data_IF_904356126015
#
_entry.id   IF_904356126015
#
_cell.length_a   1.000
_cell.length_b   1.000
_cell.length_c   1.000
_cell.angle_alpha   90.00
_cell.angle_beta   90.00
_cell.angle_gamma   90.00
#
_symmetry.space_group_name_H-M   'P 1'
#
loop_
_entity.id
_entity.type
_entity.pdbx_description
1 polymer ?
#
# COMPACT_ATOMS: atom_id res chain seq x y z
N UNK A 1 -6.54 -17.96 27.82
CA UNK A 1 -6.23 -16.68 27.79
C UNK A 1 -6.90 -15.96 27.02
N UNK A 2 -6.70 -14.57 26.67
CA UNK A 2 -7.65 -13.87 26.16
C UNK A 2 -7.18 -13.82 24.72
N UNK A 3 -7.87 -13.85 23.45
CA UNK A 3 -6.91 -13.56 22.34
C UNK A 3 -6.67 -12.01 22.08
N UNK A 4 -5.74 -11.60 21.31
CA UNK A 4 -5.24 -10.32 21.31
C UNK A 4 -6.38 -9.70 20.14
N UNK A 5 -7.24 -10.48 19.48
CA UNK A 5 -7.94 -9.82 18.79
C UNK A 5 -9.66 -10.37 19.21
N UNK A 6 -9.42 -10.45 20.50
CA UNK A 6 -11.37 -10.45 21.05
C UNK A 6 -11.85 -9.24 21.55
N UNK A 7 -10.91 -8.15 21.77
CA UNK A 7 -11.63 -6.72 21.88
C UNK A 7 -11.95 -6.42 20.36
N UNK A 8 -11.54 -6.50 19.54
CA UNK A 8 -12.14 -6.60 17.77
C UNK A 8 -13.18 -6.83 17.60
N UNK A 9 -13.14 -8.28 17.75
CA UNK A 9 -14.20 -9.00 17.53
C UNK A 9 -15.71 -8.64 18.95
N UNK A 10 -15.13 -8.39 19.85
CA UNK A 10 -16.29 -7.62 20.72
C UNK A 10 -17.45 -6.65 19.80
N UNK A 11 -16.00 -5.56 19.68
CA UNK A 11 -16.28 -4.31 19.07
C UNK A 11 -17.27 -4.89 17.69
N UNK A 12 -16.74 -5.62 17.06
CA UNK A 12 -17.88 -6.28 15.76
C UNK A 12 -19.61 -6.57 16.35
N UNK A 13 -19.04 -7.60 17.19
CA UNK A 13 -20.79 -8.16 17.52
C UNK A 13 -21.35 -6.90 18.09
N UNK A 14 -20.82 -5.88 18.74
CA UNK A 14 -21.74 -5.31 19.59
C UNK A 14 -22.09 -4.30 18.82
N UNK A 15 -21.45 -3.80 17.45
CA UNK A 15 -22.13 -2.52 16.07
C UNK A 15 -23.13 -3.67 15.60
N UNK A 16 -22.65 -4.87 15.74
CA UNK A 16 -23.58 -5.52 15.02
C UNK A 16 -25.05 -5.89 15.65
N UNK A 17 -25.09 -6.17 16.81
CA UNK A 17 -26.32 -5.70 17.86
C UNK A 17 -26.99 -4.59 17.91
N UNK A 18 -26.08 -3.14 17.71
CA UNK A 18 -26.47 -1.76 17.70
C UNK A 18 -27.54 -1.70 16.77
N UNK A 19 -27.15 -2.20 15.32
CA UNK A 19 -27.47 -2.32 13.89
C UNK A 19 -28.68 -2.89 13.71
N UNK A 20 -28.79 -3.87 14.93
CA UNK A 20 -30.71 -4.66 14.47
C UNK A 20 -29.62 -5.50 13.34
N UNK A 21 -28.40 -5.95 12.98
CA UNK A 21 -27.96 -6.29 11.73
C UNK A 21 -28.34 -8.02 11.82
N UNK A 22 -28.96 -9.27 11.42
CA UNK A 22 -28.15 -10.79 11.10
C UNK A 22 -27.27 -10.93 10.64
N UNK A 23 -26.60 -12.05 11.52
CA UNK A 23 -25.46 -12.36 10.59
C UNK A 23 -25.24 -12.86 9.18
N UNK A 24 -26.79 -13.15 8.41
CA UNK A 24 -27.09 -13.56 7.57
C UNK A 24 -26.97 -11.96 5.98
N UNK A 25 -27.28 -11.00 6.90
CA UNK A 25 -27.19 -9.84 5.95
C UNK A 25 -26.10 -9.43 6.07
N UNK A 26 -25.18 -9.53 7.66
CA UNK A 26 -23.26 -9.08 7.07
C UNK A 26 -23.04 -9.71 5.96
N UNK A 27 -23.09 -11.53 6.40
CA UNK A 27 -22.56 -12.19 5.16
C UNK A 27 -22.91 -11.89 3.98
N UNK A 28 -23.90 -11.42 3.57
CA UNK A 28 -24.33 -11.33 1.86
C UNK A 28 -23.34 -9.93 1.42
N UNK A 29 -23.70 -8.96 2.66
CA UNK A 29 -23.37 -7.47 2.44
C UNK A 29 -21.52 -7.88 2.07
N UNK A 30 -20.60 -8.81 2.94
CA UNK A 30 -19.20 -8.81 2.86
C UNK A 30 -18.88 -9.69 2.16
N UNK A 31 -19.61 -10.20 0.82
CA UNK A 31 -19.89 -11.54 0.25
C UNK A 31 -18.76 -12.88 0.82
N UNK A 32 -19.24 -12.75 1.80
CA UNK A 32 -18.42 -14.17 2.89
C UNK A 32 -19.61 -15.15 3.11
N UNK A 33 -19.64 -16.41 3.07
CA UNK A 33 -20.39 -16.99 3.49
C UNK A 33 -20.83 -17.52 5.00
N UNK A 34 -22.19 -17.47 5.20
CA UNK A 34 -22.88 -17.07 6.83
C UNK A 34 -21.87 -18.28 7.86
N UNK A 35 -21.52 -19.49 7.37
CA UNK A 35 -21.20 -20.15 8.24
C UNK A 35 -19.56 -20.00 8.57
N UNK A 36 -18.93 -19.64 7.84
CA UNK A 36 -17.30 -18.99 7.76
C UNK A 36 -17.71 -17.71 8.04
N UNK A 37 -18.65 -16.54 8.30
CA UNK A 37 -18.35 -15.27 9.02
C UNK A 37 -19.07 -16.15 10.75
N UNK A 38 -19.63 -16.98 10.99
CA UNK A 38 -20.05 -16.97 12.22
C UNK A 38 -18.82 -17.54 12.87
N UNK A 39 -18.02 -18.27 12.50
CA UNK A 39 -17.31 -18.95 12.88
C UNK A 39 -15.74 -18.10 13.65
N UNK A 40 -15.99 -17.19 12.18
CA UNK A 40 -14.86 -16.11 12.37
C UNK A 40 -15.25 -14.76 14.11
N UNK A 41 -16.50 -14.51 13.92
CA UNK A 41 -17.28 -14.21 14.80
C UNK A 41 -17.24 -14.50 16.16
N UNK A 42 -17.34 -15.55 16.13
CA UNK A 42 -17.01 -16.61 17.16
C UNK A 42 -15.47 -16.59 18.24
N UNK A 43 -14.35 -16.58 17.23
CA UNK A 43 -13.18 -16.97 17.61
C UNK A 43 -13.21 -18.07 17.19
N UNK A 44 -13.41 -18.87 16.75
CA UNK A 44 -13.25 -20.31 16.13
C UNK A 44 -11.93 -20.18 15.21
N UNK A 45 -11.99 -19.38 14.30
CA UNK A 45 -11.23 -18.82 12.52
C UNK A 45 -10.47 -17.71 12.80
N UNK A 46 -9.28 -17.30 12.38
CA UNK A 46 -8.68 -16.33 12.41
C UNK A 46 -9.46 -15.46 11.44
N UNK A 47 -9.19 -14.63 11.75
CA UNK A 47 -10.12 -12.82 10.82
C UNK A 47 -8.76 -12.71 9.83
N UNK A 48 -8.93 -12.52 9.02
CA UNK A 48 -7.56 -11.73 8.10
C UNK A 48 -8.17 -10.07 7.61
N UNK A 49 -7.06 -9.59 7.48
CA UNK A 49 -7.12 -7.84 7.60
C UNK A 49 -7.92 -7.33 6.13
N UNK A 50 -7.76 -8.47 5.37
CA UNK A 50 -9.21 -8.21 4.47
C UNK A 50 -10.42 -8.27 4.78
N UNK A 51 -10.62 -9.58 5.12
CA UNK A 51 -11.95 -9.52 5.76
C UNK A 51 -12.93 -9.01 6.95
N UNK A 52 -11.35 -8.32 7.96
CA UNK A 52 -12.06 -7.15 8.49
C UNK A 52 -12.71 -6.23 8.07
N UNK A 53 -11.61 -6.01 7.01
CA UNK A 53 -12.17 -4.39 5.96
C UNK A 53 -13.35 -4.68 5.30
N UNK A 54 -13.63 -6.12 4.82
CA UNK A 54 -14.89 -6.24 3.78
C UNK A 54 -16.28 -6.31 5.01
N UNK A 55 -15.72 -6.83 6.36
CA UNK A 55 -17.10 -6.65 7.45
C UNK A 55 -17.02 -5.08 7.70
N UNK A 56 -16.34 -4.42 7.83
CA UNK A 56 -15.88 -2.96 8.24
C UNK A 56 -16.76 -2.12 7.61
N UNK A 57 -16.36 -2.67 6.14
CA UNK A 57 -17.18 -1.30 5.21
C UNK A 57 -18.61 -1.85 4.86
N UNK A 58 -18.81 -3.58 5.07
CA UNK A 58 -20.38 -3.81 5.27
C UNK A 58 -21.32 -3.14 6.12
N UNK A 59 -20.34 -2.69 7.27
CA UNK A 59 -21.01 -2.03 8.79
C UNK A 59 -21.36 -0.92 8.51
N UNK A 60 -20.24 -0.07 7.95
CA UNK A 60 -20.05 1.05 7.89
C UNK A 60 -19.67 1.85 8.98
N UNK A 61 -18.35 1.51 9.41
CA UNK A 61 -17.62 1.45 10.68
C UNK A 61 -16.10 2.59 10.29
N UNK A 62 -16.59 3.66 9.11
CA UNK A 62 -15.94 4.49 8.66
C UNK A 62 -14.95 5.52 9.65
N UNK A 63 -16.46 5.91 10.69
CA UNK A 63 -15.89 6.16 11.46
C UNK A 63 -15.57 6.00 13.31
N UNK A 64 -16.09 4.90 13.38
CA UNK A 64 -15.59 4.07 14.53
C UNK A 64 -14.30 3.44 14.46
N UNK A 65 -13.76 2.90 13.28
CA UNK A 65 -12.39 3.29 13.04
C UNK A 65 -11.41 4.08 12.92
N UNK A 66 -12.02 5.42 12.68
CA UNK A 66 -10.87 6.16 12.87
C UNK A 66 -10.28 6.10 14.36
N UNK A 67 -11.36 6.44 15.45
CA UNK A 67 -10.62 5.53 16.67
C UNK A 67 -10.33 5.08 17.52
N UNK A 68 -10.20 3.85 16.73
CA UNK A 68 -9.55 2.71 16.79
C UNK A 68 -8.31 2.78 16.54
N UNK A 69 -7.85 3.44 14.87
CA UNK A 69 -6.53 3.52 14.19
C UNK A 69 -5.63 4.51 14.78
N UNK A 70 -5.93 5.23 15.52
CA UNK A 70 -4.94 6.65 15.95
C UNK A 70 -5.19 7.67 14.88
N UNK A 71 -6.08 7.75 13.80
CA UNK A 71 -5.76 8.80 12.95
C UNK A 71 -6.08 10.38 13.86
N UNK A 72 -5.51 11.15 13.39
CA UNK A 72 -5.72 12.28 13.91
C UNK A 72 -6.70 12.86 13.45
N UNK A 73 -8.23 13.41 14.37
CA UNK A 73 -9.46 14.41 13.47
C UNK A 73 -8.37 15.29 13.79
N UNK A 74 -8.79 15.66 12.57
CA UNK A 74 -8.72 17.42 11.90
C UNK A 74 -9.56 17.68 12.50
N UNK A 75 -9.75 18.80 13.49
CA UNK A 75 -10.70 19.81 13.97
C UNK A 75 -11.29 20.27 12.73
N UNK A 76 -12.65 20.58 12.40
CA UNK A 76 -13.54 20.99 11.74
C UNK A 76 -13.73 22.47 12.10
N UNK A 77 -12.58 23.41 11.43
CA UNK A 77 -12.81 25.11 11.69
C UNK A 77 -14.08 25.62 11.42
N UNK A 78 -14.86 25.35 12.18
CA UNK A 78 -16.60 26.57 12.59
C UNK A 78 -16.30 26.51 13.54
N UNK A 79 -15.84 27.47 14.56
CA UNK A 79 -16.94 28.40 15.56
C UNK A 79 -15.84 29.24 16.20
N UNK A 80 -15.74 30.73 15.08
CA UNK A 80 -15.72 31.69 15.99
C UNK A 80 -16.60 32.27 16.98
N UNK A 81 -16.34 32.36 18.08
CA UNK A 81 -16.72 33.55 18.83
C UNK A 81 -16.30 34.08 20.40
N UNK A 82 -15.34 34.86 20.35
CA UNK A 82 -15.61 35.48 21.83
C UNK A 82 -14.26 35.71 22.27
N UNK A 83 -13.46 36.53 21.88
CA UNK A 83 -13.03 38.00 23.29
C UNK A 83 -12.03 37.99 23.72
N UNK A 84 -11.21 38.37 23.45
CA UNK A 84 -10.04 39.49 24.63
C UNK A 84 -8.97 38.64 25.46
N UNK A 85 -7.38 39.45 25.24
CA UNK A 85 -6.74 40.17 25.52
C UNK A 85 -5.36 39.96 26.13
N UNK A 86 -4.25 40.68 25.70
CA UNK A 86 -3.25 41.33 26.28
C UNK A 86 -1.51 41.30 25.84
N UNK A 87 -1.08 41.88 25.48
CA UNK A 87 0.55 42.30 25.89
C UNK A 87 1.51 41.25 25.67
N UNK A 88 3.12 41.24 25.04
CA UNK A 88 3.56 41.82 24.55
C UNK A 88 4.61 41.80 23.78
N UNK A 89 5.74 42.66 22.86
CA UNK A 89 6.27 43.36 21.87
C UNK A 89 7.53 42.00 22.39
N UNK A 90 8.51 41.10 21.67
CA UNK A 90 9.34 41.44 21.03
C UNK A 90 9.94 40.93 19.62
N UNK A 91 9.80 41.94 18.42
CA UNK A 91 10.28 41.21 17.07
C UNK A 91 12.14 41.56 17.13
N UNK A 92 12.54 41.42 15.62
CA UNK A 92 12.26 40.56 14.62
C UNK A 92 13.33 39.72 14.06
N UNK A 93 12.78 38.54 13.73
CA UNK A 93 13.74 38.04 12.29
C UNK A 93 12.82 37.51 11.03
N UNK A 94 13.33 38.18 10.10
CA UNK A 94 12.97 37.58 8.53
C UNK A 94 11.99 36.71 7.68
N UNK A 95 10.67 36.70 7.69
CA UNK A 95 10.37 36.47 7.03
C UNK A 95 10.19 36.48 5.74
N UNK A 96 11.04 35.70 5.19
CA UNK A 96 11.20 34.99 3.82
C UNK A 96 9.79 34.43 3.63
N UNK A 97 9.24 35.12 2.83
CA UNK A 97 7.99 34.83 2.25
C UNK A 97 8.59 33.65 1.12
N UNK A 98 8.44 32.46 1.30
CA UNK A 98 8.54 31.51 0.13
C UNK A 98 7.18 31.43 -0.19
N UNK A 99 7.14 31.65 -1.06
CA UNK A 99 6.13 31.73 -2.43
C UNK A 99 5.37 30.13 -2.35
N UNK A 100 4.30 29.82 -2.30
CA UNK A 100 3.56 28.75 -2.51
C UNK A 100 3.47 27.93 -4.00
N UNK A 101 4.82 26.96 -3.53
CA UNK A 101 4.88 26.19 -4.81
C UNK A 101 4.18 24.98 -4.62
N UNK A 102 3.17 25.13 -5.00
CA UNK A 102 1.75 24.36 -5.77
C UNK A 102 2.24 23.19 -5.97
N UNK A 103 2.13 22.01 -5.03
CA UNK A 103 2.49 20.51 -5.72
C UNK A 103 2.56 19.97 -6.54
N UNK A 104 3.48 20.56 -7.91
CA UNK A 104 3.97 20.10 -9.06
C UNK A 104 3.80 18.49 -9.25
N UNK A 105 3.12 17.92 -9.50
CA UNK A 105 3.10 16.48 -9.71
C UNK A 105 4.61 16.08 -9.46
N UNK A 106 4.93 15.35 -9.38
CA UNK A 106 6.35 15.01 -9.43
C UNK A 106 6.36 13.86 -10.72
N UNK A 107 6.69 14.92 -12.03
CA UNK A 107 6.53 14.21 -12.89
C UNK A 107 7.79 13.35 -13.13
N UNK A 108 7.23 12.00 -13.45
CA UNK A 108 8.17 10.86 -13.37
C UNK A 108 9.17 10.84 -14.51
N UNK A 109 10.79 10.92 -13.53
CA UNK A 109 11.95 10.68 -14.40
C UNK A 109 12.37 9.98 -15.30
N UNK A 110 11.73 9.38 -15.99
CA UNK A 110 12.40 7.54 -15.96
C UNK A 110 13.93 7.28 -16.47
N UNK A 111 14.72 8.64 -16.23
CA UNK A 111 16.27 8.37 -16.24
C UNK A 111 16.96 8.81 -15.35
N UNK A 112 16.65 9.43 -14.00
CA UNK A 112 16.80 9.24 -13.10
C UNK A 112 16.64 7.54 -12.56
N UNK A 113 18.07 7.15 -12.46
CA UNK A 113 18.15 5.99 -11.49
C UNK A 113 17.90 6.14 -10.33
N UNK A 114 17.02 6.48 -9.79
CA UNK A 114 16.57 7.00 -8.70
C UNK A 114 15.63 6.06 -8.27
N UNK A 115 15.67 5.13 -6.81
CA UNK A 115 15.26 4.10 -5.99
C UNK A 115 13.71 4.51 -5.70
N UNK A 116 13.68 6.14 -5.12
CA UNK A 116 12.71 6.34 -5.40
C UNK A 116 11.60 6.34 -6.79
N UNK A 117 11.80 6.79 -7.83
CA UNK A 117 10.89 6.51 -8.99
C UNK A 117 10.33 4.98 -9.22
N UNK A 118 11.46 3.92 -9.16
CA UNK A 118 11.43 2.98 -9.52
C UNK A 118 10.35 1.88 -8.69
N UNK A 119 10.53 2.38 -7.16
CA UNK A 119 9.64 1.77 -6.23
C UNK A 119 8.23 2.51 -6.57
N UNK A 120 8.25 4.04 -6.35
CA UNK A 120 6.82 4.23 -6.95
C UNK A 120 6.16 3.97 -8.61
N UNK A 121 6.39 3.36 -9.05
CA UNK A 121 6.71 3.08 -10.24
C UNK A 121 5.85 1.49 -10.51
N UNK A 122 6.67 0.74 -9.60
CA UNK A 122 6.37 -0.37 -9.81
C UNK A 122 4.53 -0.44 -8.05
N UNK A 123 4.47 0.54 -7.17
CA UNK A 123 3.15 0.80 -6.88
C UNK A 123 1.61 1.22 -7.56
N UNK A 124 2.69 2.12 -8.65
CA UNK A 124 1.21 2.53 -9.61
C UNK A 124 1.31 1.93 -10.71
N UNK A 125 1.80 0.39 -11.11
CA UNK A 125 1.99 -0.67 -12.20
C UNK A 125 1.05 -1.65 -11.72
N UNK A 126 1.44 -2.03 -10.06
CA UNK A 126 0.66 -2.78 -9.62
C UNK A 126 2.17 -4.09 -10.23
N UNK A 127 2.97 -3.65 -10.31
CA UNK A 127 4.04 -5.08 -10.44
C UNK A 127 4.69 -6.05 -9.26
N UNK A 128 4.82 -6.99 -8.83
CA UNK A 128 5.50 -7.66 -8.11
C UNK A 128 6.97 -6.89 -7.69
N UNK A 129 7.45 -6.14 -6.01
CA UNK A 129 8.19 -6.04 -6.50
C UNK A 129 9.77 -6.70 -5.62
N UNK A 130 10.27 -6.62 -5.81
CA UNK A 130 11.75 -7.48 -4.70
C UNK A 130 12.46 -6.40 -4.84
N UNK A 131 12.76 -5.91 -3.44
CA UNK A 131 13.47 -5.24 -2.73
C UNK A 131 14.39 -5.46 -1.99
N UNK A 132 15.91 -4.98 -2.43
CA UNK A 132 17.01 -5.02 -1.16
C UNK A 132 17.65 -4.03 -0.40
N UNK A 133 17.31 -4.04 0.68
CA UNK A 133 17.99 -3.20 1.44
C UNK A 133 19.44 -3.78 2.39
N UNK A 134 20.41 -2.90 2.50
CA UNK A 134 21.20 -2.38 3.33
C UNK A 134 21.02 -2.65 4.96
N UNK A 135 21.27 -4.09 5.49
CA UNK A 135 20.37 -3.81 7.04
C UNK A 135 21.45 -3.32 7.80
N UNK A 136 22.65 -3.23 7.62
CA UNK A 136 23.15 -2.13 8.56
C UNK A 136 22.37 -0.54 8.33
N UNK A 137 21.78 -0.25 7.57
CA UNK A 137 20.97 0.66 7.75
C UNK A 137 19.87 0.94 8.02
N UNK A 138 19.32 0.06 8.80
CA UNK A 138 18.13 -0.42 8.63
C UNK A 138 17.85 -0.17 10.34
N UNK A 139 18.67 -0.03 11.00
CA UNK A 139 18.46 0.11 12.54
C UNK A 139 17.49 1.12 12.92
N UNK A 140 16.70 1.00 13.62
CA UNK A 140 15.18 1.86 14.14
C UNK A 140 14.09 2.17 12.85
N UNK A 141 14.01 1.46 11.62
CA UNK A 141 14.02 1.44 10.64
C UNK A 141 11.81 0.95 10.88
N UNK A 142 11.98 0.17 11.94
CA UNK A 142 10.79 -0.63 12.51
C UNK A 142 10.45 -1.45 12.18
N UNK A 143 12.05 -2.11 11.23
CA UNK A 143 11.97 -3.81 11.13
C UNK A 143 12.47 -4.50 12.20
N UNK A 144 11.75 -5.76 12.67
CA UNK A 144 12.18 -6.33 14.24
C UNK A 144 13.64 -6.22 14.03
N UNK A 145 14.46 -6.22 15.52
CA UNK A 145 15.85 -6.81 15.37
C UNK A 145 15.52 -8.19 14.66
N UNK A 146 14.80 -8.77 15.45
CA UNK A 146 14.82 -10.86 15.45
C UNK A 146 15.02 -10.86 13.96
N UNK A 147 14.58 -10.22 12.80
CA UNK A 147 14.32 -10.12 11.68
C UNK A 147 16.10 -9.74 11.28
N UNK A 148 16.11 -8.35 11.56
CA UNK A 148 17.63 -7.98 11.21
C UNK A 148 18.73 -8.88 11.57
N UNK A 149 18.91 -9.54 12.53
CA UNK A 149 19.77 -10.64 12.85
C UNK A 149 19.80 -11.87 11.82
N UNK A 150 18.46 -12.08 11.35
CA UNK A 150 18.69 -13.37 10.00
C UNK A 150 19.57 -12.70 9.31
N UNK A 151 19.06 -11.73 8.95
CA UNK A 151 19.92 -10.63 7.66
C UNK A 151 20.73 -9.71 7.92
N UNK A 152 22.16 -9.98 8.23
CA UNK A 152 22.87 -9.30 8.87
C UNK A 152 23.81 -8.26 7.56
N UNK A 153 23.28 -8.83 6.28
CA UNK A 153 23.87 -7.98 5.25
C UNK A 153 22.91 -7.34 4.54
N UNK A 154 22.27 -8.14 3.69
CA UNK A 154 21.21 -7.60 3.04
C UNK A 154 19.41 -8.16 3.43
N UNK A 155 18.77 -7.41 3.51
CA UNK A 155 17.47 -7.76 3.79
C UNK A 155 16.68 -7.96 2.79
N UNK A 156 16.40 -8.81 2.45
CA UNK A 156 15.17 -9.00 1.52
C UNK A 156 13.80 -8.84 1.35
N UNK A 157 13.17 -7.95 0.86
CA UNK A 157 11.64 -7.75 0.80
C UNK A 157 10.96 -8.05 -0.22
N UNK A 158 9.95 -8.80 -0.40
CA UNK A 158 9.17 -8.99 -1.48
C UNK A 158 7.69 -8.37 -1.09
N UNK A 159 7.40 -7.36 -2.09
CA UNK A 159 6.06 -6.65 -2.21
C UNK A 159 5.00 -7.69 -3.46
N UNK A 160 3.90 -7.86 -3.02
CA UNK A 160 3.36 -8.49 -4.31
C UNK A 160 2.14 -7.34 -4.54
N UNK A 161 1.83 -7.59 -5.47
CA UNK A 161 0.42 -6.60 -6.30
C UNK A 161 -0.44 -6.73 -5.88
N UNK A 162 -0.73 -7.63 -5.20
CA UNK A 162 -2.05 -7.79 -4.26
C UNK A 162 -2.08 -7.02 -3.59
N UNK A 163 -0.99 -6.94 -2.70
CA UNK A 163 -1.05 -5.70 -1.43
C UNK A 163 -1.08 -4.67 -1.73
N UNK A 164 -0.47 -4.12 -2.88
CA UNK A 164 -0.38 -2.73 -3.27
C UNK A 164 -1.53 -2.05 -3.52
N UNK A 165 -2.86 -2.82 -3.22
CA UNK A 165 -4.28 -2.32 -3.38
C UNK A 165 -4.49 -1.62 -2.44
N UNK A 166 -3.89 -2.50 -1.11
CA UNK A 166 -4.01 -1.92 0.50
C UNK A 166 -3.34 -1.04 1.00
N UNK A 167 -2.38 -1.37 0.14
CA UNK A 167 -1.03 -0.44 0.98
C UNK A 167 -0.84 1.00 0.24
N UNK A 168 -1.43 2.15 1.16
CA UNK A 168 -0.39 3.45 0.45
C UNK A 168 0.48 3.94 0.82
N UNK A 169 1.77 3.29 0.47
CA UNK A 169 3.07 3.65 1.13
C UNK A 169 3.35 5.22 0.16
N UNK A 170 4.01 5.83 1.74
CA UNK A 170 4.35 7.48 1.78
C UNK A 170 5.58 7.35 1.23
N UNK A 171 5.69 8.67 0.40
CA UNK A 171 7.13 8.87 -0.54
C UNK A 171 7.72 10.35 0.17
N UNK A 172 8.31 10.05 0.98
CA UNK A 172 9.15 11.40 1.36
C UNK A 172 10.78 11.36 0.57
N UNK A 173 11.25 12.45 1.02
CA UNK A 173 11.92 13.15 0.18
C UNK A 173 13.35 11.69 0.38
N UNK A 174 13.46 11.50 1.94
CA UNK A 174 14.46 10.59 2.05
C UNK A 174 14.45 9.10 2.27
N UNK A 175 12.99 8.90 2.70
CA UNK A 175 12.49 7.61 2.65
C UNK A 175 11.28 7.18 2.32
N UNK A 176 10.87 6.00 2.61
CA UNK A 176 9.35 5.60 2.29
C UNK A 176 8.97 4.98 3.27
N UNK A 177 7.89 5.38 3.62
CA UNK A 177 7.14 5.05 4.64
C UNK A 177 5.91 3.64 4.43
N UNK A 178 5.86 2.28 4.96
CA UNK A 178 5.43 1.69 4.41
C UNK A 178 4.74 0.66 5.17
N UNK A 179 3.54 -0.25 5.62
CA UNK A 179 2.92 -1.12 6.95
C UNK A 179 3.66 -2.29 6.21
N UNK A 180 4.46 -3.12 7.06
CA UNK A 180 4.56 -4.65 6.56
C UNK A 180 3.95 -5.36 8.10
N UNK A 181 4.07 -6.68 7.82
CA UNK A 181 3.77 -7.75 8.89
C UNK A 181 5.02 -8.93 8.90
N UNK A 182 5.33 -9.02 10.29
CA UNK A 182 6.29 -9.50 10.17
C UNK A 182 5.89 -10.55 11.51
N UNK A 183 5.49 -9.93 12.44
CA UNK A 183 4.84 -10.90 13.32
C UNK A 183 3.54 -10.31 13.84
N UNK A 184 3.89 -9.13 13.79
CA UNK A 184 2.46 -7.75 13.73
C UNK A 184 2.52 -7.08 12.71
N UNK A 185 1.02 -6.24 12.50
CA UNK A 185 1.36 -5.08 11.58
C UNK A 185 2.89 -3.70 11.83
N UNK A 186 3.73 -3.16 11.45
CA UNK A 186 4.46 -2.77 11.83
C UNK A 186 4.83 -1.49 10.82
N UNK A 187 4.91 -0.13 11.07
CA UNK A 187 5.09 1.21 10.02
C UNK A 187 6.53 0.58 9.95
N UNK A 188 7.10 0.24 8.79
CA UNK A 188 8.58 0.65 8.19
C UNK A 188 8.83 1.77 7.69
N UNK A 189 9.77 2.22 8.16
CA UNK A 189 10.55 3.10 7.16
C UNK A 189 11.80 3.05 6.86
N UNK A 190 12.21 3.03 5.46
CA UNK A 190 13.32 2.86 4.73
C UNK A 190 13.84 3.82 4.14
N UNK A 191 14.80 4.20 4.35
CA UNK A 191 15.85 5.47 3.60
C UNK A 191 15.99 4.99 2.14
N UNK A 192 15.87 6.12 1.70
CA UNK A 192 16.52 5.51 0.02
C UNK A 192 17.86 5.11 -0.17
N UNK A 193 18.81 6.17 1.02
CA UNK A 193 20.47 5.32 0.53
C UNK A 193 20.49 4.15 1.56
N UNK A 194 19.16 3.25 1.89
CA UNK A 194 19.61 1.76 2.01
C UNK A 194 19.03 0.92 1.09
N UNK A 195 18.23 1.35 -0.10
CA UNK A 195 18.00 0.10 -0.99
C UNK A 195 19.09 0.02 -1.83
N UNK A 196 19.77 -0.89 -2.04
CA UNK A 196 20.61 -1.37 -3.05
C UNK A 196 19.56 -1.79 -4.36
N UNK A 197 19.15 -2.58 -4.24
CA UNK A 197 18.30 -3.05 -5.80
C UNK A 197 17.09 -2.79 -5.36
N UNK A 198 16.20 -2.57 -7.09
CA UNK A 198 14.91 -3.03 -7.10
C UNK A 198 14.83 -4.03 -8.38
N UNK A 199 13.98 -5.00 -7.95
CA UNK A 199 13.28 -6.02 -9.31
C UNK A 199 11.84 -5.98 -9.13
N UNK A 200 11.74 -6.09 -10.43
CA UNK A 200 10.30 -6.10 -11.11
C UNK A 200 9.99 -7.47 -11.29
N UNK A 201 9.23 -8.24 -11.01
CA UNK A 201 8.56 -9.30 -11.73
C UNK A 201 7.10 -8.47 -12.81
N UNK A 202 7.43 -9.00 -13.85
CA UNK A 202 6.75 -8.68 -14.93
C UNK A 202 5.86 -10.52 -15.42
N UNK A 203 4.67 -10.49 -15.19
CA UNK A 203 3.64 -11.82 -15.50
C UNK A 203 3.69 -11.47 -16.83
N UNK A 204 4.80 -12.88 -17.33
CA UNK A 204 5.09 -13.23 -18.42
C UNK A 204 3.66 -13.33 -19.93
N UNK A 205 3.16 -11.74 -20.15
CA UNK A 205 1.92 -11.95 -20.82
C UNK A 205 2.02 -13.31 -22.02
N UNK A 206 0.55 -13.79 -21.30
CA UNK A 206 0.09 -15.43 -22.12
C UNK A 206 0.30 -14.82 -23.58
N UNK A 207 1.42 -15.49 -24.38
CA UNK A 207 1.36 -15.01 -26.06
C UNK A 207 0.48 -15.69 -26.75
N UNK A 208 -0.85 -15.48 -27.32
CA UNK A 208 -2.02 -16.23 -27.89
C UNK A 208 -0.71 -16.86 -29.14
N UNK A 209 -1.56 -18.57 -28.33
CA UNK A 209 -0.87 -19.69 -29.28
C UNK A 209 -0.95 -18.74 -30.92
N UNK A 210 0.11 -19.07 -31.75
CA UNK A 210 0.05 -18.24 -33.22
C UNK A 210 -1.11 -19.43 -33.69
N UNK A 211 -1.97 -18.17 -34.34
CA UNK A 211 -3.17 -18.45 -35.17
C UNK A 211 -2.68 -19.52 -35.91
N UNK A 212 -3.18 -20.23 -36.10
CA UNK A 212 -3.52 -21.78 -37.00
C UNK A 212 -2.77 -21.62 -38.37
N UNK A 213 -1.73 -22.33 -39.31
CA UNK A 213 -1.26 -21.80 -40.17
C UNK A 213 -2.67 -21.28 -41.57
N UNK A 214 -2.57 -20.15 -42.02
CA UNK A 214 -3.88 -20.19 -42.98
C UNK A 214 -3.75 -20.57 -44.33
N UNK A 215 -4.60 -21.54 -44.56
CA UNK A 215 -4.50 -22.44 -45.98
C UNK A 215 -3.50 -21.80 -47.30
N UNK A 216 -2.56 -22.51 -47.57
CA UNK A 216 -1.61 -22.08 -48.60
C UNK A 216 -1.93 -20.72 -49.48
N UNK A 217 -2.01 -19.56 -49.39
CA UNK A 217 -2.57 -18.59 -50.30
C UNK A 217 -1.84 -19.21 -51.73
N UNK A 218 -2.79 -18.93 -52.75
CA UNK A 218 -2.24 -19.25 -54.39
C UNK A 218 -1.11 -18.48 -54.76
N UNK A 219 -0.44 -18.79 -55.50
CA UNK A 219 1.25 -18.49 -55.51
C UNK A 219 1.00 -16.87 -56.34
N UNK A 220 1.47 -15.53 -55.78
CA UNK A 220 1.16 -14.32 -55.60
C UNK A 220 2.69 -14.03 -56.69
N UNK A 221 2.08 -13.26 -57.86
CA UNK A 221 3.17 -13.04 -58.63
C UNK A 221 4.71 -12.48 -57.77
N UNK A 222 6.04 -13.17 -57.98
CA UNK A 222 6.91 -12.44 -57.47
C UNK A 222 7.41 -11.01 -57.96
N UNK A 223 6.86 -10.06 -56.45
CA UNK A 223 7.56 -8.70 -57.17
C UNK A 223 8.90 -8.95 -56.90
N UNK A 224 9.77 -8.09 -57.92
CA UNK A 224 11.23 -7.61 -58.06
C UNK A 224 11.80 -7.00 -56.66
N UNK A 225 12.76 -8.09 -56.00
CA UNK A 225 13.46 -7.53 -54.82
C UNK A 225 14.40 -7.17 -55.05
N UNK A 226 15.52 -5.98 -54.91
CA UNK A 226 16.94 -5.18 -55.38
C UNK A 226 17.41 -6.28 -54.21
N UNK A 227 18.56 -7.10 -54.13
CA UNK A 227 19.64 -7.56 -53.03
C UNK A 227 20.49 -6.76 -52.66
N UNK A 228 20.73 -6.35 -52.08
CA UNK A 228 22.32 -6.00 -52.26
C UNK A 228 23.17 -6.90 -52.08
N UNK A 229 24.25 -6.64 -53.22
CA UNK A 229 25.33 -8.21 -53.13
C UNK A 229 26.60 -7.26 -52.27
N UNK A 230 27.44 -8.30 -51.94
CA UNK A 230 28.43 -7.77 -51.08
C UNK A 230 29.30 -8.29 -52.11
N UNK A 231 30.34 -7.03 -52.15
CA UNK A 231 31.47 -7.29 -53.16
C UNK A 231 32.52 -8.28 -52.13
#
# INVERSE_FOLDING_TARGET
MARPSEPLLKLLRDTLKKRGLSTSELASRAGVERGELKRRLTGVEDLTVDQFIAIAQALELQQDMAALVGAPVEPDPETEEGAVAGTESVSPIHTLRSQTEEPQDPAFDPFANAPRELVRAGFTWGYDLFLHFDAKQLGGSGVPESILSKFPEVLPIRLESRWHRHNRPEFGADAFTVILSFDILRTCTFPWSSLRTVQFTIPEEAVPPPPAPAPPEPPQPLRPALRLVKD
#
